data_IF_621868877175
#
_entry.id   IF_621868877175
#
_cell.length_a   1.000
_cell.length_b   1.000
_cell.length_c   1.000
_cell.angle_alpha   90.00
_cell.angle_beta   90.00
_cell.angle_gamma   90.00
#
_symmetry.space_group_name_H-M   'P 1'
#
loop_
_entity.id
_entity.type
_entity.pdbx_description
1 polymer ?
#
# COMPACT_ATOMS: atom_id res chain seq x y z
N UNK A 1 23.69 1.82 10.59
CA UNK A 1 22.07 1.44 10.44
C UNK A 1 22.08 -0.06 9.80
N UNK A 2 21.87 -0.97 10.53
CA UNK A 2 21.93 -2.95 10.12
C UNK A 2 20.64 -2.67 8.59
N UNK A 3 21.09 -3.51 7.89
CA UNK A 3 20.40 -3.52 6.33
C UNK A 3 18.60 -3.69 6.95
N UNK A 4 18.22 -4.89 8.00
CA UNK A 4 17.32 -5.13 8.19
C UNK A 4 16.51 -3.58 8.72
N UNK A 5 16.77 -2.53 9.11
CA UNK A 5 16.31 -1.40 10.41
C UNK A 5 15.99 -0.55 8.71
N UNK A 6 17.30 -0.30 7.71
CA UNK A 6 17.07 -0.15 6.50
C UNK A 6 15.72 -0.34 5.99
N UNK A 7 15.61 -1.76 5.53
CA UNK A 7 14.05 -2.11 5.05
C UNK A 7 12.87 -1.83 5.39
N UNK A 8 12.59 -1.57 6.79
CA UNK A 8 11.73 -1.28 7.87
C UNK A 8 11.29 0.23 7.71
N UNK A 9 12.39 0.76 6.99
CA UNK A 9 12.68 2.42 6.63
C UNK A 9 12.06 2.90 5.19
N UNK A 10 12.74 1.96 4.73
CA UNK A 10 12.46 2.18 2.96
C UNK A 10 11.07 1.64 3.10
N UNK A 11 10.77 0.47 2.83
CA UNK A 11 9.33 -0.09 3.31
C UNK A 11 8.38 0.98 3.84
N UNK A 12 8.06 1.70 4.81
CA UNK A 12 7.07 2.66 4.90
C UNK A 12 7.21 3.71 4.33
N UNK A 13 8.28 4.46 3.91
CA UNK A 13 8.20 5.56 2.89
C UNK A 13 7.93 5.21 1.39
N UNK A 14 8.31 4.10 1.25
CA UNK A 14 7.62 3.49 -0.50
C UNK A 14 5.74 3.21 -0.17
N UNK A 15 5.21 2.83 0.76
CA UNK A 15 3.96 3.11 1.11
C UNK A 15 3.64 4.45 1.96
N UNK A 16 2.99 4.33 2.52
CA UNK A 16 2.03 5.87 3.12
C UNK A 16 3.27 6.57 4.09
N UNK A 17 4.25 6.25 4.34
CA UNK A 17 5.48 7.53 4.59
C UNK A 17 5.95 8.32 3.84
N UNK A 18 6.57 9.28 4.18
CA UNK A 18 7.07 10.25 3.46
C UNK A 18 8.07 11.18 4.34
N UNK A 19 9.49 11.48 3.38
CA UNK A 19 10.18 12.48 4.10
C UNK A 19 9.94 13.84 4.05
N UNK A 20 9.41 14.67 5.19
CA UNK A 20 9.06 15.76 4.75
C UNK A 20 10.32 16.58 5.41
N UNK A 21 10.24 17.97 4.38
CA UNK A 21 11.26 18.91 4.41
C UNK A 21 11.26 19.97 5.07
N UNK A 22 11.26 20.88 5.77
CA UNK A 22 11.15 22.03 6.68
C UNK A 22 12.32 22.65 7.14
N UNK A 23 12.29 24.08 6.71
CA UNK A 23 12.94 25.22 7.36
C UNK A 23 12.65 25.39 8.85
N UNK A 24 13.44 25.25 9.88
CA UNK A 24 13.56 26.13 11.21
C UNK A 24 14.35 27.34 11.35
N UNK A 25 13.46 28.73 11.37
CA UNK A 25 14.34 29.46 11.27
C UNK A 25 15.43 29.59 13.05
N UNK A 26 16.45 29.93 12.97
CA UNK A 26 16.95 30.01 14.56
C UNK A 26 16.97 31.78 14.35
N UNK A 27 16.89 32.14 15.64
CA UNK A 27 17.28 33.87 16.31
C UNK A 27 18.58 34.10 15.98
N UNK A 28 19.78 33.61 15.87
CA UNK A 28 20.83 34.25 16.21
C UNK A 28 21.78 33.47 14.97
N UNK A 29 21.39 32.16 13.87
CA UNK A 29 22.19 31.37 13.14
C UNK A 29 21.39 31.16 11.81
N UNK A 30 21.88 30.50 10.91
CA UNK A 30 21.25 30.23 9.37
C UNK A 30 20.25 29.00 9.79
N UNK A 31 18.99 29.45 8.99
CA UNK A 31 17.88 28.29 9.25
C UNK A 31 18.41 27.01 9.03
N UNK A 32 18.25 26.02 10.13
CA UNK A 32 18.23 24.93 9.74
C UNK A 32 17.76 23.69 9.28
N UNK A 33 17.93 22.87 8.24
CA UNK A 33 16.60 22.13 7.25
C UNK A 33 16.70 21.09 7.74
N UNK A 34 15.57 20.62 8.45
CA UNK A 34 14.90 19.78 9.35
C UNK A 34 14.39 18.68 8.47
N UNK A 35 14.84 17.09 8.43
CA UNK A 35 14.26 15.84 8.12
C UNK A 35 13.34 15.02 9.26
N UNK A 36 11.83 14.69 8.43
CA UNK A 36 10.92 14.48 9.70
C UNK A 36 10.52 13.31 8.38
N UNK A 37 10.02 12.11 9.16
CA UNK A 37 9.16 11.19 8.57
C UNK A 37 8.08 11.56 9.15
N UNK A 38 6.79 11.50 8.26
CA UNK A 38 5.41 11.79 8.86
C UNK A 38 4.98 9.94 7.85
N UNK A 39 4.11 9.47 8.99
CA UNK A 39 2.87 8.69 8.60
C UNK A 39 1.38 9.36 9.14
N UNK A 40 0.31 8.73 8.04
CA UNK A 40 -0.61 8.76 8.64
C UNK A 40 -2.02 7.89 8.00
N UNK A 41 -2.47 7.79 8.48
CA UNK A 41 -3.85 6.39 8.55
C UNK A 41 -5.01 6.75 9.07
N UNK A 42 -5.79 6.50 8.70
CA UNK A 42 -7.43 6.71 8.64
C UNK A 42 -8.16 6.22 10.06
N UNK A 43 -9.09 7.04 10.47
CA UNK A 43 -9.57 6.43 11.28
C UNK A 43 -9.84 4.88 12.10
N UNK A 44 -9.97 3.80 10.81
CA UNK A 44 -10.11 2.50 11.03
C UNK A 44 -8.82 1.99 11.70
N UNK A 45 -7.48 3.05 11.17
CA UNK A 45 -6.04 2.06 11.37
C UNK A 45 -5.14 2.60 12.85
N UNK A 46 -5.52 2.65 13.52
CA UNK A 46 -5.11 3.31 14.56
C UNK A 46 -3.95 2.04 14.96
N UNK A 47 -4.41 1.29 15.18
CA UNK A 47 -3.54 0.08 15.64
C UNK A 47 -2.40 -0.16 14.90
N UNK A 48 -2.86 0.24 13.55
CA UNK A 48 -1.69 -0.58 12.39
C UNK A 48 -0.29 1.08 12.60
N UNK A 49 -0.75 2.40 12.58
CA UNK A 49 0.00 3.32 13.21
C UNK A 49 0.86 3.17 14.32
N UNK A 50 0.33 3.09 15.09
CA UNK A 50 0.72 3.08 16.42
C UNK A 50 2.10 1.02 16.36
N UNK A 51 1.65 0.13 15.67
CA UNK A 51 2.50 -0.77 15.08
C UNK A 51 3.52 -0.01 14.08
N UNK A 52 3.24 1.07 13.26
CA UNK A 52 4.44 1.16 12.68
C UNK A 52 5.53 1.89 13.49
N UNK A 53 5.35 3.21 14.65
CA UNK A 53 5.70 3.92 15.46
C UNK A 53 6.32 2.96 15.97
N UNK A 54 6.24 2.22 16.57
CA UNK A 54 7.16 0.94 17.50
C UNK A 54 8.50 0.36 16.78
N UNK A 55 7.66 0.13 15.58
CA UNK A 55 8.68 -0.57 14.27
C UNK A 55 10.08 0.39 13.90
N UNK A 56 9.22 1.66 13.61
CA UNK A 56 10.36 2.51 13.23
C UNK A 56 11.05 3.22 14.59
N UNK A 57 10.57 2.65 15.76
CA UNK A 57 11.22 3.44 17.30
C UNK A 57 12.81 2.43 17.28
N UNK A 58 12.15 0.96 17.32
CA UNK A 58 13.16 0.21 16.61
C UNK A 58 14.22 0.11 16.06
N UNK A 59 13.64 0.90 14.45
CA UNK A 59 14.93 0.98 13.72
C UNK A 59 15.81 2.34 13.95
N UNK A 60 15.29 2.93 14.43
CA UNK A 60 15.58 4.45 14.98
C UNK A 60 16.70 4.26 16.26
N UNK A 61 16.91 2.98 17.38
CA UNK A 61 17.69 3.10 18.17
C UNK A 61 16.85 3.36 19.68
N UNK A 62 15.49 2.98 19.79
CA UNK A 62 14.77 3.05 20.84
C UNK A 62 14.01 4.48 21.04
N UNK A 63 14.05 5.35 19.61
CA UNK A 63 13.59 6.88 19.66
C UNK A 63 11.73 6.87 19.95
N UNK A 64 12.09 7.58 21.26
CA UNK A 64 10.31 7.54 21.16
C UNK A 64 9.31 8.32 20.12
N UNK A 65 8.32 7.33 19.26
CA UNK A 65 7.50 7.98 18.93
C UNK A 65 5.89 7.89 19.21
N UNK A 66 5.49 9.21 19.14
CA UNK A 66 3.80 9.37 19.82
C UNK A 66 3.09 9.25 18.49
N UNK A 67 1.81 8.32 18.63
CA UNK A 67 1.03 9.10 17.40
C UNK A 67 0.02 9.70 18.30
N UNK A 68 -0.22 10.45 17.47
CA UNK A 68 -1.71 11.63 18.04
C UNK A 68 -2.61 11.30 16.84
N UNK A 69 -4.17 11.50 17.42
CA UNK A 69 -5.01 11.36 16.87
C UNK A 69 -5.55 13.31 16.17
N UNK A 70 -5.64 13.37 14.77
CA UNK A 70 -5.71 14.42 14.61
C UNK A 70 -7.62 14.60 13.73
N UNK A 71 -7.70 16.05 14.01
CA UNK A 71 -9.15 16.09 12.94
C UNK A 71 -8.41 16.51 11.65
N UNK A 72 -9.09 16.44 10.86
CA UNK A 72 -9.20 16.87 9.22
C UNK A 72 -7.73 16.34 8.68
N UNK A 73 -8.26 15.08 8.50
CA UNK A 73 -7.40 13.95 7.49
C UNK A 73 -7.67 14.80 6.07
N UNK A 74 -6.60 14.47 4.99
CA UNK A 74 -6.97 14.42 3.69
C UNK A 74 -8.03 13.77 3.14
N UNK A 75 -8.95 15.17 2.80
CA UNK A 75 -10.14 15.25 2.17
C UNK A 75 -11.50 15.16 3.12
N UNK A 76 -11.33 15.30 4.11
CA UNK A 76 -12.53 16.01 5.00
C UNK A 76 -12.27 15.81 6.50
N UNK A 77 -13.69 15.69 6.94
CA UNK A 77 -13.79 15.94 8.64
C UNK A 77 -13.94 14.71 9.25
N UNK A 78 -12.77 13.75 9.43
CA UNK A 78 -12.57 12.49 9.68
C UNK A 78 -11.32 12.62 10.92
N UNK A 79 -11.27 11.82 11.98
CA UNK A 79 -10.88 11.16 12.38
C UNK A 79 -9.44 10.86 11.76
N UNK A 80 -7.68 11.22 11.93
CA UNK A 80 -6.98 10.09 11.27
C UNK A 80 -5.98 10.08 12.41
N UNK A 81 -5.08 9.10 12.33
CA UNK A 81 -4.19 8.83 13.11
C UNK A 81 -2.65 9.26 12.49
N UNK A 82 -1.47 9.77 13.28
CA UNK A 82 -0.67 9.79 12.55
C UNK A 82 0.86 10.13 13.44
N UNK A 83 2.16 9.66 12.70
CA UNK A 83 3.17 10.50 13.84
C UNK A 83 4.30 11.11 13.26
N UNK A 84 5.11 11.79 13.37
CA UNK A 84 6.25 12.48 12.92
C UNK A 84 7.17 12.40 13.86
N UNK A 85 8.98 11.96 13.00
CA UNK A 85 9.46 11.76 13.76
C UNK A 85 10.77 12.59 13.00
N UNK A 86 11.57 12.83 13.92
CA UNK A 86 12.87 13.83 13.34
C UNK A 86 14.03 12.63 13.46
N UNK A 87 15.13 12.41 12.65
CA UNK A 87 15.95 11.53 12.79
C UNK A 87 17.09 12.18 11.19
N UNK A 88 18.42 12.70 11.88
CA UNK A 88 19.61 12.72 10.52
C UNK A 88 19.87 11.54 10.00
N UNK A 89 19.22 10.15 9.67
CA UNK A 89 19.77 9.59 9.03
C UNK A 89 18.18 9.53 7.51
N UNK A 90 16.99 10.41 7.91
CA UNK A 90 15.69 10.21 6.36
C UNK A 90 17.05 11.68 5.85
N UNK A 91 17.86 12.26 6.11
CA UNK A 91 18.80 13.00 5.01
C UNK A 91 18.86 12.05 4.28
N UNK A 92 19.63 10.59 4.18
CA UNK A 92 20.08 9.85 3.20
C UNK A 92 18.88 9.50 2.84
N UNK A 93 17.85 9.15 3.40
CA UNK A 93 16.59 8.50 2.77
C UNK A 93 16.05 8.90 1.73
N UNK A 94 16.20 10.69 2.10
CA UNK A 94 15.74 11.23 1.45
C UNK A 94 16.51 11.40 -0.19
N UNK A 95 18.11 11.53 0.00
CA UNK A 95 18.45 11.69 -1.38
C UNK A 95 17.97 10.22 -1.83
N UNK A 96 18.15 9.10 -1.59
CA UNK A 96 18.05 7.77 -2.24
C UNK A 96 16.31 7.54 -2.70
N UNK A 97 15.51 8.41 -2.01
CA UNK A 97 13.79 8.24 -2.59
C UNK A 97 13.08 9.52 -3.17
N UNK A 98 13.92 10.71 -2.81
CA UNK A 98 13.15 11.41 -3.67
C UNK A 98 14.59 12.42 -5.02
N UNK A 99 15.14 11.43 -5.66
CA UNK A 99 15.86 12.50 -6.79
C UNK A 99 15.46 13.57 -7.06
N UNK A 100 15.68 14.39 -7.67
CA UNK A 100 15.20 15.79 -8.49
C UNK A 100 13.72 16.09 -7.59
N UNK A 101 13.36 15.12 -5.81
CA UNK A 101 12.17 15.91 -4.95
C UNK A 101 11.07 15.71 -5.07
N UNK A 102 10.84 14.23 -6.49
CA UNK A 102 9.82 13.33 -6.17
C UNK A 102 10.03 12.00 -5.76
N UNK A 103 9.31 11.31 -5.18
CA UNK A 103 9.52 10.33 -5.32
C UNK A 103 10.04 9.23 -6.52
N UNK A 104 10.75 8.04 -6.41
CA UNK A 104 11.39 7.76 -7.14
C UNK A 104 11.85 5.95 -6.70
N UNK A 105 11.12 4.83 -7.81
CA UNK A 105 11.58 3.77 -7.77
C UNK A 105 12.82 3.50 -8.42
N UNK A 106 13.71 3.07 -7.74
CA UNK A 106 15.39 3.11 -8.82
C UNK A 106 15.60 1.50 -8.19
N UNK A 107 16.63 1.09 -8.76
CA UNK A 107 17.23 -0.52 -8.54
C UNK A 107 18.21 -0.18 -7.14
N UNK A 108 18.90 0.77 -6.81
CA UNK A 108 18.71 1.07 -5.37
C UNK A 108 18.54 0.81 -4.18
N UNK A 109 16.80 1.76 -4.04
CA UNK A 109 16.37 1.75 -3.59
C UNK A 109 15.29 0.32 -3.31
N UNK A 110 14.66 -0.37 -4.45
CA UNK A 110 14.34 -2.13 -4.57
C UNK A 110 14.97 -3.07 -4.13
N UNK A 111 16.55 -2.81 -4.07
CA UNK A 111 17.62 -3.83 -3.29
C UNK A 111 17.83 -3.27 -1.81
N UNK A 112 17.50 -2.12 -1.25
CA UNK A 112 17.13 -1.84 0.71
C UNK A 112 16.35 -2.65 0.49
N UNK A 113 15.44 -3.60 0.08
CA UNK A 113 14.07 -4.14 0.68
C UNK A 113 14.35 -5.88 1.17
N UNK A 114 13.89 -6.19 2.49
CA UNK A 114 13.49 -7.24 2.09
C UNK A 114 12.14 -7.69 2.52
N UNK A 115 12.29 -8.69 3.01
CA UNK A 115 10.54 -9.25 3.10
C UNK A 115 9.66 -8.48 4.07
N UNK A 116 10.32 -7.69 5.09
CA UNK A 116 9.50 -7.12 6.04
C UNK A 116 9.37 -5.77 5.30
N UNK A 117 10.38 -4.74 5.04
CA UNK A 117 10.37 -3.63 4.55
C UNK A 117 8.84 -3.61 3.32
N UNK A 118 8.70 -5.28 2.52
CA UNK A 118 7.94 -5.02 1.27
C UNK A 118 6.37 -5.63 2.02
N UNK A 119 6.61 -6.24 2.91
CA UNK A 119 5.40 -6.14 3.98
C UNK A 119 4.69 -5.01 4.44
N UNK A 120 5.76 -3.93 4.72
CA UNK A 120 4.85 -2.24 5.30
C UNK A 120 4.84 -1.70 3.66
N UNK A 121 5.14 -2.15 2.70
CA UNK A 121 5.34 -1.32 1.19
C UNK A 121 4.02 -1.99 1.11
N UNK A 122 3.44 -2.84 0.87
CA UNK A 122 1.85 -3.98 0.40
C UNK A 122 1.24 -3.55 1.46
N UNK A 123 1.15 -3.31 2.86
CA UNK A 123 0.28 -3.10 3.82
C UNK A 123 -0.30 -1.32 3.68
N UNK A 124 0.48 -0.51 3.13
CA UNK A 124 -0.31 0.69 2.94
C UNK A 124 -1.01 0.61 1.06
N UNK A 125 0.19 0.70 0.43
CA UNK A 125 -0.25 0.86 -0.89
C UNK A 125 -0.91 -0.73 -1.72
N UNK A 126 -1.05 -1.57 -1.24
CA UNK A 126 -1.67 -3.43 -1.52
C UNK A 126 -2.98 -3.89 -1.66
N UNK A 127 -3.27 -4.71 -2.36
CA UNK A 127 -4.74 -5.22 -1.95
C UNK A 127 -5.35 -6.39 -2.92
N UNK A 128 -5.13 -7.81 -1.98
CA UNK A 128 -5.77 -8.81 -2.31
C UNK A 128 -7.09 -8.94 -3.07
N UNK A 129 -7.58 -9.57 -3.94
CA UNK A 129 -9.13 -9.70 -4.48
C UNK A 129 -9.29 -10.81 -4.93
N UNK A 130 -10.20 -11.47 -4.16
CA UNK A 130 -11.26 -12.75 -5.28
C UNK A 130 -11.96 -12.41 -6.54
N UNK A 131 -11.48 -13.15 -7.25
CA UNK A 131 -12.74 -13.43 -8.65
C UNK A 131 -13.44 -14.37 -8.16
N UNK A 132 -14.89 -13.67 -8.43
CA UNK A 132 -16.29 -14.13 -7.85
C UNK A 132 -17.11 -14.39 -9.31
N UNK A 133 -17.11 -15.93 -9.71
CA UNK A 133 -18.19 -15.86 -10.74
C UNK A 133 -19.56 -15.78 -10.44
N UNK A 134 -20.40 -15.88 -11.85
CA UNK A 134 -21.83 -15.59 -11.67
C UNK A 134 -22.66 -16.45 -10.28
N UNK A 135 -22.04 -17.89 -10.06
CA UNK A 135 -22.76 -18.59 -9.45
C UNK A 135 -22.04 -18.68 -8.07
N UNK A 136 -20.91 -17.70 -7.80
CA UNK A 136 -20.54 -17.31 -6.34
C UNK A 136 -19.24 -18.14 -5.91
N UNK A 137 -19.09 -19.07 -7.19
CA UNK A 137 -17.19 -19.59 -6.96
C UNK A 137 -16.67 -18.62 -7.33
N UNK A 138 -15.47 -18.68 -5.86
CA UNK A 138 -13.87 -18.61 -5.99
C UNK A 138 -13.58 -18.61 -7.24
N UNK A 139 -13.09 -18.12 -8.09
CA UNK A 139 -11.84 -18.72 -9.54
C UNK A 139 -10.79 -18.41 -9.17
N UNK A 140 -9.84 -17.48 -8.92
CA UNK A 140 -9.13 -16.87 -8.48
C UNK A 140 -8.87 -15.86 -7.72
N UNK A 141 -7.41 -15.54 -7.35
CA UNK A 141 -7.23 -14.54 -6.32
C UNK A 141 -6.32 -13.57 -7.11
N UNK A 142 -6.18 -12.65 -6.73
CA UNK A 142 -4.90 -11.48 -7.75
C UNK A 142 -4.69 -10.41 -6.23
N UNK A 143 -3.62 -9.98 -6.24
CA UNK A 143 -3.07 -9.35 -5.17
C UNK A 143 -2.17 -7.92 -6.14
N UNK A 144 -2.38 -6.90 -6.02
CA UNK A 144 -1.62 -5.79 -6.22
C UNK A 144 -1.06 -4.99 -5.77
N UNK A 145 -0.43 -3.91 -6.41
CA UNK A 145 0.28 -2.64 -5.16
C UNK A 145 0.63 -1.38 -6.18
N UNK A 146 -0.31 -0.34 -5.50
CA UNK A 146 -0.52 0.85 -6.08
C UNK A 146 0.72 1.55 -6.68
N UNK A 147 1.53 0.99 -7.15
CA UNK A 147 2.92 2.20 -7.19
C UNK A 147 3.06 3.43 -7.43
N UNK A 148 1.97 3.35 -8.49
CA UNK A 148 1.72 5.09 -8.63
C UNK A 148 2.64 5.96 -9.47
N UNK A 149 3.26 5.18 -10.38
CA UNK A 149 4.69 5.13 -10.62
C UNK A 149 5.42 5.39 -12.61
N UNK A 150 6.15 5.78 -13.40
CA UNK A 150 6.06 5.87 -14.53
C UNK A 150 5.95 4.25 -14.91
N UNK A 151 5.75 3.79 -16.58
CA UNK A 151 6.35 2.32 -17.24
C UNK A 151 7.65 1.63 -16.81
N UNK A 152 8.34 2.76 -17.03
CA UNK A 152 9.78 2.09 -17.15
C UNK A 152 9.98 1.50 -15.34
N UNK A 153 9.65 2.64 -14.21
CA UNK A 153 9.52 2.06 -12.82
C UNK A 153 8.60 1.09 -12.52
N UNK A 154 7.35 0.67 -12.95
CA UNK A 154 6.71 -0.59 -12.87
C UNK A 154 7.61 -1.50 -13.49
N UNK A 155 8.04 -1.53 -15.10
CA UNK A 155 8.86 -2.59 -15.35
C UNK A 155 10.17 -3.10 -14.40
N UNK A 156 10.98 -1.82 -13.77
CA UNK A 156 12.16 -2.24 -13.07
C UNK A 156 11.22 -2.96 -11.67
N UNK A 157 10.41 -2.55 -10.82
CA UNK A 157 9.98 -3.75 -9.80
C UNK A 157 9.37 -4.27 -10.33
N UNK A 158 8.85 -5.15 -11.41
CA UNK A 158 8.89 -6.38 -11.81
C UNK A 158 9.78 -7.25 -11.81
N UNK A 159 10.83 -6.63 -12.59
CA UNK A 159 11.36 -7.75 -12.88
C UNK A 159 12.68 -7.90 -11.90
N UNK A 160 13.23 -6.79 -11.11
CA UNK A 160 12.87 -6.68 -9.58
C UNK A 160 12.61 -8.32 -8.31
N UNK A 161 11.42 -8.07 -8.68
CA UNK A 161 10.66 -9.16 -7.73
C UNK A 161 11.05 -10.70 -8.53
N UNK A 162 10.78 -10.60 -9.76
CA UNK A 162 11.25 -11.26 -10.58
C UNK A 162 12.55 -12.66 -9.85
N UNK A 163 13.70 -11.46 -10.08
CA UNK A 163 14.88 -11.80 -9.92
C UNK A 163 14.98 -12.41 -8.91
N UNK A 164 14.34 -11.40 -7.50
CA UNK A 164 15.00 -11.55 -6.13
C UNK A 164 14.26 -12.51 -5.45
N UNK A 165 12.90 -12.92 -5.57
CA UNK A 165 11.80 -14.09 -5.30
C UNK A 165 11.08 -15.09 -6.76
N UNK A 166 11.77 -14.71 -7.50
CA UNK A 166 10.91 -15.69 -8.08
C UNK A 166 9.34 -15.37 -9.16
N UNK A 167 8.94 -14.22 -8.24
CA UNK A 167 7.23 -13.88 -8.26
C UNK A 167 6.95 -12.68 -10.02
N UNK A 168 6.44 -13.19 -10.86
CA UNK A 168 6.14 -12.73 -11.80
C UNK A 168 5.02 -11.73 -11.49
N UNK A 169 5.25 -10.34 -12.09
CA UNK A 169 4.05 -9.39 -11.63
C UNK A 169 3.71 -8.25 -13.39
N UNK A 170 2.35 -8.77 -13.56
CA UNK A 170 1.82 -7.95 -14.43
C UNK A 170 1.85 -6.12 -14.69
N UNK A 171 2.66 -5.51 -14.94
CA UNK A 171 1.99 -4.25 -15.63
C UNK A 171 0.55 -4.10 -15.94
N UNK A 172 0.40 -3.15 -15.10
CA UNK A 172 -1.19 -2.62 -15.71
C UNK A 172 -1.41 -0.87 -15.06
N UNK A 173 -2.10 -0.28 -16.01
CA UNK A 173 -2.07 1.24 -16.50
C UNK A 173 -3.86 1.14 -15.20
N UNK A 174 -3.82 2.31 -14.83
CA UNK A 174 -4.93 3.27 -14.55
C UNK A 174 -5.31 4.15 -15.42
N UNK A 175 -6.06 4.08 -16.22
CA UNK A 175 -6.50 5.27 -17.34
C UNK A 175 -7.11 6.62 -16.68
N UNK A 176 -7.41 6.44 -15.34
CA UNK A 176 -7.95 7.30 -14.62
C UNK A 176 -6.92 8.52 -14.27
N UNK A 177 -5.49 7.94 -14.21
CA UNK A 177 -4.30 8.88 -13.87
C UNK A 177 -3.84 9.13 -15.11
N UNK A 178 -2.42 10.46 -14.95
CA UNK A 178 -2.00 11.11 -15.89
C UNK A 178 -0.60 9.59 -16.13
N UNK A 179 0.10 9.77 -17.53
CA UNK A 179 0.87 9.42 -18.27
C UNK A 179 2.04 8.49 -17.33
N UNK A 180 2.35 9.72 -16.48
CA UNK A 180 3.87 9.50 -16.29
C UNK A 180 3.42 8.91 -14.46
N UNK A 181 1.90 8.44 -13.89
CA UNK A 181 2.43 7.81 -12.50
C UNK A 181 0.83 7.12 -12.44
N UNK A 182 0.76 6.22 -14.08
CA UNK A 182 -0.62 5.69 -14.22
C UNK A 182 -0.23 4.29 -13.83
N UNK A 183 0.96 3.76 -13.96
CA UNK A 183 1.64 2.16 -13.71
C UNK A 183 1.11 2.06 -11.90
N UNK A 184 0.79 0.49 -11.93
CA UNK A 184 1.02 0.03 -11.24
C UNK A 184 0.95 -2.03 -11.22
N UNK A 185 1.80 -2.56 -10.48
CA UNK A 185 1.78 -3.91 -10.55
C UNK A 185 1.22 -5.19 -9.94
N UNK A 186 0.27 -6.13 -10.94
CA UNK A 186 -0.75 -7.32 -10.32
C UNK A 186 -0.42 -8.62 -10.47
N UNK A 187 -0.37 -9.79 -9.75
CA UNK A 187 0.30 -10.75 -10.15
C UNK A 187 -1.31 -11.59 -9.94
N UNK A 188 -1.22 -12.77 -10.78
CA UNK A 188 -2.03 -14.06 -10.91
C UNK A 188 -2.27 -14.69 -9.21
N UNK A 189 -3.20 -15.66 -9.68
CA UNK A 189 -3.55 -16.43 -8.53
C UNK A 189 -1.77 -17.58 -7.77
N UNK A 190 -1.27 -17.50 -8.62
CA UNK A 190 0.04 -18.51 -8.42
C UNK A 190 0.90 -17.42 -7.59
N UNK A 191 1.52 -16.78 -8.22
CA UNK A 191 2.53 -15.99 -7.85
C UNK A 191 1.64 -15.02 -6.06
N UNK A 192 0.53 -14.54 -6.38
CA UNK A 192 -0.28 -13.76 -5.28
C UNK A 192 -0.13 -15.07 -3.71
N UNK A 193 0.29 -16.23 -3.81
CA UNK A 193 0.46 -17.04 -2.87
C UNK A 193 2.19 -17.04 -2.88
N UNK A 194 2.76 -17.12 -3.62
CA UNK A 194 4.43 -17.00 -3.59
C UNK A 194 4.16 -15.64 -2.71
N UNK A 195 3.74 -14.61 -3.05
CA UNK A 195 4.06 -13.13 -2.63
C UNK A 195 3.50 -13.50 -0.90
N UNK A 196 2.37 -13.87 -0.45
CA UNK A 196 1.53 -14.09 0.28
C UNK A 196 2.83 -14.91 1.70
N UNK A 197 3.35 -15.76 0.64
CA UNK A 197 4.67 -16.59 1.69
C UNK A 197 5.67 -15.49 2.30
N UNK A 198 6.53 -14.67 1.25
CA UNK A 198 7.11 -13.89 1.71
C UNK A 198 6.93 -12.32 2.57
N UNK A 199 5.59 -12.06 2.54
CA UNK A 199 5.27 -10.63 3.28
C UNK A 199 4.75 -11.37 4.90
N UNK A 200 3.64 -12.55 4.81
CA UNK A 200 2.93 -13.41 5.76
C UNK A 200 3.19 -13.10 7.31
N UNK A 201 4.82 -13.44 6.92
CA UNK A 201 5.21 -13.34 8.60
C UNK A 201 5.61 -12.14 9.15
N UNK A 202 5.53 -10.92 8.98
CA UNK A 202 5.71 -9.68 9.13
C UNK A 202 4.43 -8.87 9.19
N UNK A 203 3.16 -9.66 8.60
CA UNK A 203 2.04 -8.96 8.44
C UNK A 203 1.37 -8.88 9.87
N UNK A 204 0.82 -7.48 10.92
CA UNK A 204 0.70 -7.90 12.09
C UNK A 204 -1.09 -7.86 11.71
N UNK A 205 -1.38 -8.49 13.47
CA UNK A 205 -2.77 -9.06 13.50
C UNK A 205 -4.07 -7.84 13.38
N UNK A 206 -4.13 -6.61 12.80
CA UNK A 206 -4.83 -5.67 12.65
C UNK A 206 -5.10 -5.63 11.25
N UNK A 207 -3.69 -6.01 10.12
CA UNK A 207 -3.31 -5.43 9.53
C UNK A 207 -3.91 -7.44 8.18
N UNK A 208 -3.97 -8.49 8.90
CA UNK A 208 -4.51 -9.79 8.68
C UNK A 208 -5.44 -9.47 7.53
N UNK A 209 -6.25 -8.79 7.24
CA UNK A 209 -7.43 -8.73 6.47
C UNK A 209 -7.20 -8.40 4.75
N UNK A 210 -5.54 -7.72 4.96
CA UNK A 210 -5.22 -7.44 3.41
C UNK A 210 -4.59 -9.00 2.48
N UNK A 211 -4.56 -10.13 3.63
CA UNK A 211 -3.90 -11.35 3.02
C UNK A 211 -5.20 -12.58 3.20
N UNK A 212 -6.21 -12.33 3.95
CA UNK A 212 -7.40 -12.77 4.20
C UNK A 212 -7.93 -14.01 2.89
N UNK A 213 -8.07 -13.16 1.97
CA UNK A 213 -8.31 -13.53 0.83
C UNK A 213 -7.53 -14.80 0.08
N UNK A 214 -6.21 -14.66 0.69
CA UNK A 214 -5.29 -15.09 0.05
C UNK A 214 -5.37 -16.95 0.67
N UNK A 215 -5.45 -16.76 2.05
CA UNK A 215 -5.63 -17.99 3.04
C UNK A 215 -6.85 -19.08 2.31
N UNK A 216 -7.45 -18.48 1.86
CA UNK A 216 -8.92 -18.72 2.00
C UNK A 216 -9.13 -19.72 0.40
N UNK A 217 -8.56 -19.62 -0.02
CA UNK A 217 -8.39 -20.13 -2.17
C UNK A 217 -7.84 -21.62 -1.82
N UNK A 218 -9.25 -22.54 -1.24
CA UNK A 218 -9.56 -23.66 -1.63
C UNK A 218 -10.33 -23.43 -2.84
N UNK A 219 -9.86 -23.80 -3.92
CA UNK A 219 -10.32 -24.60 -5.15
C UNK A 219 -12.21 -24.91 -4.23
N UNK A 220 -13.10 -24.21 -5.00
CA UNK A 220 -14.66 -24.51 -4.73
C UNK A 220 -14.85 -24.28 -3.94
N UNK A 221 -14.66 -23.26 -3.17
CA UNK A 221 -15.56 -22.59 -2.11
C UNK A 221 -16.63 -21.52 -2.38
N UNK A 222 -17.65 -21.85 -2.61
CA UNK A 222 -19.21 -21.04 -2.62
C UNK A 222 -19.14 -19.77 -1.97
N UNK A 223 -18.87 -18.71 -2.24
CA UNK A 223 -19.29 -16.82 -1.47
C UNK A 223 -20.81 -17.49 -0.78
N UNK A 224 -21.25 -16.56 0.47
CA UNK A 224 -22.88 -16.76 0.57
C UNK A 224 -23.15 -15.28 -0.11
N UNK A 225 -24.37 -15.32 -0.54
CA UNK A 225 -25.22 -13.84 -1.18
C UNK A 225 -24.95 -12.57 -0.32
N UNK A 226 -24.35 -11.61 -0.71
CA UNK A 226 -24.47 -10.48 -0.04
C UNK A 226 -25.74 -10.06 -0.14
N UNK A 227 -26.91 -9.73 -1.09
CA UNK A 227 -27.76 -9.15 -1.38
C UNK A 227 -28.03 -9.49 -3.06
N UNK A 228 -29.30 -8.97 -3.86
CA UNK A 228 -29.83 -8.99 -4.67
C UNK A 228 -29.59 -7.57 -5.86
N UNK A 229 -29.41 -7.46 -6.75
CA UNK A 229 -29.17 -6.40 -7.56
C UNK A 229 -30.56 -5.71 -7.50
N UNK A 230 -30.80 -4.45 -7.04
CA UNK A 230 -31.73 -3.46 -6.53
C UNK A 230 -32.67 -3.31 -8.12
N UNK A 231 -31.84 -3.60 -9.39
CA UNK A 231 -32.52 -3.07 -10.91
C UNK A 231 -33.31 -4.30 -11.59
N UNK A 232 -32.86 -6.12 -10.97
CA UNK A 232 -33.23 -6.80 -12.00
C UNK A 232 -32.81 -8.32 -11.43
N UNK A 233 -33.02 -7.67 -9.70
CA UNK A 233 -33.22 -9.29 -8.86
C UNK A 233 -31.69 -9.90 -8.78
N UNK A 234 -30.84 -10.08 -9.65
CA UNK A 234 -29.72 -10.95 -9.70
C UNK A 234 -29.48 -11.06 -8.43
N UNK A 235 -29.20 -12.39 -7.67
CA UNK A 235 -27.92 -12.36 -6.46
C UNK A 235 -26.70 -11.82 -6.73
N UNK A 236 -26.23 -10.92 -5.56
CA UNK A 236 -24.89 -10.47 -5.64
C UNK A 236 -24.35 -11.32 -4.86
N UNK A 237 -23.26 -12.00 -5.10
CA UNK A 237 -21.55 -12.51 -3.90
C UNK A 237 -20.69 -11.64 -3.59
N UNK A 238 -21.08 -10.15 -3.67
CA UNK A 238 -19.81 -8.71 -3.93
C UNK A 238 -20.60 -7.87 -3.34
N UNK A 239 -20.49 -6.96 -2.54
CA UNK A 239 -20.75 -5.26 -2.45
C UNK A 239 -20.40 -4.49 -3.90
N UNK A 240 -21.55 -4.31 -4.62
CA UNK A 240 -21.54 -3.35 -5.59
C UNK A 240 -22.00 -2.12 -5.37
N UNK A 241 -21.76 -0.86 -6.04
CA UNK A 241 -21.97 -0.08 -6.39
C UNK A 241 -23.46 0.03 -6.27
N UNK A 242 -24.03 1.39 -5.88
CA UNK A 242 -25.30 1.33 -6.13
C UNK A 242 -26.30 -0.31 -5.57
N UNK A 243 -25.54 -1.20 -5.11
CA UNK A 243 -26.33 -2.31 -5.02
C UNK A 243 -26.85 -3.18 -6.48
N UNK A 244 -26.28 -2.85 -7.85
CA UNK A 244 -26.30 -3.30 -8.94
C UNK A 244 -24.92 -4.56 -9.39
N UNK A 245 -25.95 -5.10 -9.78
CA UNK A 245 -25.02 -5.89 -10.81
C UNK A 245 -23.95 -5.07 -11.72
N UNK A 246 -23.20 -5.97 -12.35
CA UNK A 246 -22.49 -5.30 -13.63
C UNK A 246 -22.70 -4.92 -14.91
N UNK A 247 -24.24 -5.27 -15.31
CA UNK A 247 -24.84 -5.23 -16.54
C UNK A 247 -25.46 -4.01 -16.09
N UNK A 248 -26.44 -3.95 -14.72
CA UNK A 248 -26.96 -3.27 -14.48
C UNK A 248 -26.28 -1.36 -14.19
N UNK A 249 -25.40 -1.74 -13.66
CA UNK A 249 -24.61 -0.61 -13.71
C UNK A 249 -24.26 -0.04 -14.64
N UNK A 250 -23.75 -0.54 -15.73
CA UNK A 250 -23.00 -0.23 -16.74
C UNK A 250 -24.23 0.17 -17.99
N UNK A 251 -25.38 -0.37 -17.63
CA UNK A 251 -26.76 0.66 -18.08
C UNK A 251 -26.84 1.49 -18.11
N UNK A 252 -26.83 1.82 -16.52
CA UNK A 252 -27.07 2.95 -15.78
C UNK A 252 -25.97 4.19 -15.97
N UNK A 253 -24.73 3.73 -15.77
CA UNK A 253 -23.87 4.57 -16.10
C UNK A 253 -23.72 5.27 -17.58
N UNK A 254 -24.45 4.29 -19.01
CA UNK A 254 -24.37 4.57 -20.39
C UNK A 254 -25.81 5.88 -20.22
N UNK A 255 -26.73 5.87 -19.22
CA UNK A 255 -28.32 6.45 -19.15
C UNK A 255 -27.48 7.85 -18.81
N UNK A 256 -26.60 8.18 -17.76
CA UNK A 256 -26.12 9.10 -17.64
C UNK A 256 -25.10 10.24 -17.92
N UNK A 257 -24.45 9.11 -19.01
CA UNK A 257 -23.79 10.43 -20.31
C UNK A 257 -25.08 10.55 -21.63
#
# INVERSE_FOLDING_TARGET
>A
MDNRKRAVIIGMVLGDGYIQVRERPRKTMKPYVEKAMRVLHGPTQRQYCEFKAKRLSWALGGKKINVTKVKNGPGGNYDAYQFTVNHPYFGQVRRWMYPGGEKRYTEKVLNMLNPEGIAYWYLDDGSARRNIDKDGWVTSVSTEISTMCSEQEAMLIADWFKAEYGIEWKIRRDKRKSPDRAFYIACNTSNTHEFAAVVGPYVPDCMKYKLSHVAQVKSHERQAPVGECTSCGKTLYAKRQRGLCSTCYSKDLRAMR
#
